data_IF_613296333012
#
_entry.id   IF_613296333012
#
_cell.length_a   1.000
_cell.length_b   1.000
_cell.length_c   1.000
_cell.angle_alpha   90.00
_cell.angle_beta   90.00
_cell.angle_gamma   90.00
#
_symmetry.space_group_name_H-M   'P 1'
#
loop_
_entity.id
_entity.type
_entity.pdbx_description
1 polymer ?
#
# COMPACT_ATOMS: atom_id res chain seq x y z
N UNK A 1 24.55 -11.55 11.44
CA UNK A 1 23.35 -11.49 12.57
C UNK A 1 21.86 -11.88 11.91
N UNK A 2 20.99 -13.17 12.40
CA UNK A 2 19.90 -13.64 11.64
C UNK A 2 19.04 -12.71 12.08
N UNK A 3 18.84 -11.53 10.99
CA UNK A 3 17.70 -10.50 11.31
C UNK A 3 16.21 -11.09 11.46
N UNK A 4 15.97 -12.41 10.75
CA UNK A 4 14.91 -13.26 10.85
C UNK A 4 14.22 -13.05 11.97
N UNK A 5 15.12 -13.37 12.92
CA UNK A 5 14.87 -13.76 14.58
C UNK A 5 14.58 -12.68 15.05
N UNK A 6 14.99 -11.23 14.86
CA UNK A 6 14.64 -10.23 15.46
C UNK A 6 13.34 -9.62 14.65
N UNK A 7 12.91 -9.88 13.42
CA UNK A 7 11.58 -9.76 12.89
C UNK A 7 10.54 -10.84 13.78
N UNK A 8 10.85 -11.94 13.97
CA UNK A 8 9.67 -12.97 14.50
C UNK A 8 9.58 -11.77 16.21
N UNK A 9 10.59 -11.38 16.66
CA UNK A 9 11.01 -10.71 18.00
C UNK A 9 9.88 -9.40 17.49
N UNK A 10 9.87 -9.14 16.50
CA UNK A 10 9.09 -7.77 16.56
C UNK A 10 7.55 -8.08 16.45
N UNK A 11 7.31 -8.80 15.80
CA UNK A 11 5.62 -9.43 15.66
C UNK A 11 5.17 -9.77 16.49
N UNK A 12 6.00 -10.53 17.80
CA UNK A 12 5.57 -10.88 19.29
C UNK A 12 5.22 -9.34 20.16
N UNK A 13 6.31 -8.26 19.80
CA UNK A 13 6.37 -7.36 20.98
C UNK A 13 5.14 -6.87 20.49
N UNK A 14 4.67 -6.85 18.75
CA UNK A 14 3.43 -6.14 18.05
C UNK A 14 2.55 -6.12 18.77
N UNK A 15 2.37 -7.55 18.64
CA UNK A 15 0.89 -8.69 18.90
C UNK A 15 0.81 -8.40 20.40
N UNK A 16 2.05 -8.34 21.81
CA UNK A 16 1.62 -7.72 22.95
C UNK A 16 1.64 -5.97 23.29
N UNK A 17 1.51 -5.63 22.54
CA UNK A 17 1.36 -3.89 22.67
C UNK A 17 2.51 -3.20 23.17
N UNK A 18 4.12 -4.37 22.82
CA UNK A 18 5.43 -3.50 23.31
C UNK A 18 6.28 -2.79 22.12
N UNK A 19 5.46 -1.63 21.63
CA UNK A 19 5.49 -0.80 20.22
C UNK A 19 7.09 -0.75 20.87
N UNK A 20 7.57 -0.05 21.88
CA UNK A 20 8.92 0.80 22.12
C UNK A 20 9.57 -0.29 21.89
N UNK A 21 9.57 -2.17 22.40
CA UNK A 21 10.24 -3.03 22.04
C UNK A 21 10.42 -3.24 20.78
N UNK A 22 9.07 -3.38 20.06
CA UNK A 22 9.39 -3.49 18.87
C UNK A 22 10.20 -2.37 17.46
N UNK A 23 10.24 -1.07 18.20
CA UNK A 23 10.81 -0.20 17.52
C UNK A 23 12.79 -0.56 17.44
N UNK A 24 12.63 -0.57 18.90
CA UNK A 24 14.45 -1.08 19.20
C UNK A 24 15.02 -2.58 18.08
N UNK A 25 13.85 -3.30 18.03
CA UNK A 25 14.38 -4.33 17.23
C UNK A 25 14.66 -4.08 15.83
N UNK A 26 13.52 -3.53 15.41
CA UNK A 26 13.29 -2.82 13.94
C UNK A 26 14.47 -2.02 13.70
N UNK A 27 15.13 -1.07 14.73
CA UNK A 27 15.60 -0.15 14.13
C UNK A 27 17.47 -1.25 14.22
N UNK A 28 17.42 -2.36 15.04
CA UNK A 28 18.38 -3.34 15.27
C UNK A 28 18.62 -4.37 13.26
N UNK A 29 17.56 -4.70 12.82
CA UNK A 29 17.38 -5.12 11.68
C UNK A 29 17.80 -3.82 10.57
N UNK A 30 17.14 -2.92 10.34
CA UNK A 30 17.70 -1.95 9.33
C UNK A 30 18.83 -1.31 9.71
N UNK A 31 19.88 -0.97 10.79
CA UNK A 31 20.73 -0.83 10.91
C UNK A 31 21.78 -1.74 10.43
N UNK A 32 21.17 -3.10 10.76
CA UNK A 32 22.28 -4.22 10.93
C UNK A 32 22.25 -5.01 9.73
N UNK A 33 21.66 -4.50 9.07
CA UNK A 33 21.58 -5.17 7.39
C UNK A 33 22.78 -4.41 6.42
N UNK A 34 23.59 -5.06 5.94
CA UNK A 34 24.76 -4.51 5.19
C UNK A 34 23.91 -4.02 3.99
N UNK A 35 24.15 -2.48 3.33
CA UNK A 35 23.81 -2.38 2.07
C UNK A 35 23.07 -3.80 1.13
N UNK A 36 24.46 -3.91 0.80
CA UNK A 36 24.26 -5.22 -0.38
C UNK A 36 22.86 -5.93 -0.58
N UNK A 37 22.85 -6.38 0.96
CA UNK A 37 21.61 -7.31 1.55
C UNK A 37 20.07 -6.76 1.41
N UNK A 38 19.96 -5.05 1.15
CA UNK A 38 18.89 -4.27 1.57
C UNK A 38 18.09 -3.97 -0.08
N UNK A 39 17.91 -5.53 -0.71
CA UNK A 39 17.19 -5.39 -1.97
C UNK A 39 15.71 -5.77 -2.21
N UNK A 40 15.28 -5.84 -3.35
CA UNK A 40 13.85 -6.28 -3.52
C UNK A 40 13.14 -7.64 -3.20
N UNK A 41 13.90 -8.79 -3.23
CA UNK A 41 14.27 -9.80 -3.03
C UNK A 41 14.37 -10.41 -1.82
N UNK A 42 14.86 -9.08 -0.55
CA UNK A 42 14.69 -9.38 0.53
C UNK A 42 13.55 -9.02 1.59
N UNK A 43 12.74 -10.50 1.63
CA UNK A 43 10.76 -9.92 2.37
C UNK A 43 11.10 -9.42 3.80
N UNK A 44 12.51 -9.79 4.65
CA UNK A 44 12.47 -9.82 6.02
C UNK A 44 12.66 -8.17 6.23
N UNK A 45 13.69 -7.72 5.41
CA UNK A 45 14.32 -6.45 5.37
C UNK A 45 13.25 -5.33 5.19
N UNK A 46 12.50 -5.74 3.68
CA UNK A 46 11.14 -4.83 2.91
C UNK A 46 9.94 -4.89 4.17
N UNK A 47 9.65 -6.06 4.88
CA UNK A 47 8.64 -6.21 5.94
C UNK A 47 9.15 -5.10 7.43
N UNK A 48 10.44 -5.40 7.79
CA UNK A 48 10.94 -4.55 9.14
C UNK A 48 10.58 -2.97 8.53
N UNK A 49 10.92 -2.40 7.08
CA UNK A 49 11.02 -1.08 6.67
C UNK A 49 9.31 -0.77 6.20
N UNK A 50 8.38 -1.71 6.28
CA UNK A 50 6.98 -1.87 6.69
C UNK A 50 6.43 -1.14 7.37
N UNK A 51 7.26 -2.20 8.39
CA UNK A 51 6.66 -1.92 9.72
C UNK A 51 6.99 -0.72 10.46
N UNK A 52 8.18 -0.44 10.41
CA UNK A 52 8.81 0.96 10.69
C UNK A 52 7.83 2.33 10.13
N UNK A 53 7.70 2.11 8.81
CA UNK A 53 6.83 3.05 8.21
C UNK A 53 5.38 3.31 8.92
N UNK A 54 4.68 1.86 9.03
CA UNK A 54 3.41 1.93 10.18
C UNK A 54 3.29 2.58 11.09
N UNK A 55 4.73 2.15 12.47
CA UNK A 55 4.79 2.62 13.88
C UNK A 55 4.94 3.94 13.65
N UNK A 56 5.58 4.82 12.44
CA UNK A 56 5.63 6.17 12.23
C UNK A 56 4.64 6.72 12.36
N UNK A 57 3.73 6.78 11.61
CA UNK A 57 2.40 6.91 10.89
C UNK A 57 1.36 7.09 12.02
N UNK A 58 1.43 5.82 13.04
CA UNK A 58 0.50 5.52 14.24
C UNK A 58 0.74 6.91 14.91
N UNK A 59 1.98 7.29 15.08
CA UNK A 59 2.61 8.14 16.42
C UNK A 59 2.35 9.65 15.55
N UNK A 60 2.08 9.95 14.10
CA UNK A 60 1.77 10.98 13.21
C UNK A 60 3.23 11.48 13.06
N UNK A 61 4.17 10.66 12.91
CA UNK A 61 5.46 11.26 12.38
C UNK A 61 5.69 10.75 10.69
N UNK A 62 4.45 11.92 10.04
CA UNK A 62 4.34 11.35 8.65
C UNK A 62 5.64 12.15 7.88
N UNK A 63 6.68 12.50 8.85
CA UNK A 63 7.86 12.30 7.79
C UNK A 63 8.43 11.13 7.74
N UNK A 64 9.05 10.48 8.64
CA UNK A 64 9.60 9.94 9.43
C UNK A 64 8.82 8.23 8.38
N UNK A 65 7.19 8.26 8.34
CA UNK A 65 6.68 7.52 7.57
C UNK A 65 6.76 7.35 6.01
N UNK A 66 6.61 8.66 5.84
CA UNK A 66 7.47 8.71 4.10
C UNK A 66 8.61 8.69 4.24
N UNK A 67 9.49 8.50 4.57
CA UNK A 67 11.01 7.93 4.23
C UNK A 67 11.40 6.90 4.47
N UNK A 68 10.52 5.83 5.25
CA UNK A 68 10.91 4.44 4.88
C UNK A 68 10.17 3.95 3.93
N UNK A 69 8.49 4.58 3.38
CA UNK A 69 7.60 4.17 2.46
C UNK A 69 8.43 4.54 0.97
N UNK A 70 9.34 5.55 1.00
CA UNK A 70 9.98 5.91 -0.04
C UNK A 70 11.35 5.07 0.06
N UNK A 71 11.94 4.67 0.92
CA UNK A 71 13.44 3.90 0.62
C UNK A 71 12.97 2.13 0.73
N UNK A 72 11.63 2.04 0.80
CA UNK A 72 11.50 0.76 0.93
C UNK A 72 10.51 0.41 -0.69
N UNK A 73 9.72 1.47 -1.17
CA UNK A 73 9.36 1.11 -2.77
C UNK A 73 10.31 1.86 -4.02
N UNK A 74 11.74 2.36 -3.27
CA UNK A 74 13.01 2.54 -4.15
C UNK A 74 13.60 0.91 -4.54
N UNK A 75 13.70 0.21 -3.31
CA UNK A 75 14.07 -1.45 -3.77
C UNK A 75 12.45 -2.05 -4.38
N UNK A 76 11.32 -1.95 -4.01
CA UNK A 76 10.71 -2.74 -4.29
C UNK A 76 9.47 -1.85 -4.69
N UNK A 77 9.13 -1.08 -6.20
CA UNK A 77 8.10 -0.32 -6.55
C UNK A 77 6.85 -0.96 -6.02
N UNK A 78 6.61 -2.25 -6.01
CA UNK A 78 5.16 -3.01 -6.41
C UNK A 78 5.03 -3.58 -5.06
N UNK A 79 6.01 -3.20 -3.50
CA UNK A 79 5.36 -3.74 -2.63
C UNK A 79 4.21 -2.85 -2.17
N UNK A 80 3.10 -3.82 -1.83
CA UNK A 80 2.09 -4.01 -1.43
C UNK A 80 1.51 -2.76 -0.38
N UNK A 81 1.91 -3.31 0.84
CA UNK A 81 2.06 -2.69 2.31
C UNK A 81 2.56 -1.41 1.96
N UNK A 82 3.88 -1.01 1.60
CA UNK A 82 3.89 0.50 1.42
C UNK A 82 3.19 1.92 0.63
N UNK A 83 2.64 0.56 -0.53
CA UNK A 83 2.06 1.22 -1.69
C UNK A 83 0.60 2.00 -0.66
N UNK A 84 0.32 0.75 0.10
CA UNK A 84 -0.76 1.27 0.28
C UNK A 84 -1.02 2.34 1.77
N UNK A 85 0.25 2.30 2.33
CA UNK A 85 0.35 3.39 3.24
C UNK A 85 0.57 4.71 2.98
N UNK A 86 1.55 4.99 1.29
CA UNK A 86 1.67 5.69 0.78
C UNK A 86 0.21 6.36 0.52
N UNK A 87 -0.80 5.56 -0.15
CA UNK A 87 -2.05 5.92 -0.24
C UNK A 87 -2.86 6.74 1.19
N UNK A 88 -2.63 6.47 1.81
CA UNK A 88 -3.22 6.90 3.24
C UNK A 88 -2.61 8.67 3.29
N UNK A 89 -0.80 8.73 3.09
CA UNK A 89 -0.62 9.57 3.08
C UNK A 89 -0.98 11.14 1.78
N UNK A 90 -1.65 10.49 1.20
CA UNK A 90 -1.87 11.30 -0.06
C UNK A 90 -3.41 11.63 0.14
N UNK A 91 -4.44 10.51 0.93
CA UNK A 91 -5.37 10.98 1.37
C UNK A 91 -5.38 12.21 2.44
N UNK A 92 -4.78 12.24 3.55
CA UNK A 92 -4.69 13.29 4.16
C UNK A 92 -3.98 14.22 3.87
N UNK A 93 -3.41 14.63 2.88
CA UNK A 93 -2.73 16.13 2.37
C UNK A 93 -3.57 15.83 0.67
N UNK A 94 -4.58 15.23 0.36
CA UNK A 94 -5.68 15.54 -0.28
C UNK A 94 -4.73 15.19 -1.95
N UNK A 95 -4.34 14.70 -2.16
CA UNK A 95 -3.47 15.07 -3.38
C UNK A 95 -3.91 13.15 -3.96
N UNK A 96 -5.68 13.76 -4.40
CA UNK A 96 -6.41 12.39 -4.72
C UNK A 96 -5.98 12.16 -6.22
N UNK A 97 -5.26 12.84 -6.96
CA UNK A 97 -4.95 12.16 -8.46
C UNK A 97 -3.83 11.25 -8.02
N UNK A 98 -2.93 10.94 -7.47
CA UNK A 98 -1.94 10.33 -6.38
C UNK A 98 -1.99 9.15 -6.01
N UNK A 99 -3.24 9.42 -4.99
CA UNK A 99 -3.91 8.40 -4.14
C UNK A 99 -4.55 7.59 -4.75
N UNK A 100 -4.94 7.85 -6.18
CA UNK A 100 -5.77 6.95 -6.96
C UNK A 100 -4.85 5.94 -7.67
N UNK A 101 -3.57 7.01 -8.07
CA UNK A 101 -2.14 5.78 -8.94
C UNK A 101 -1.80 4.89 -7.94
N UNK A 102 -1.26 5.50 -6.74
CA UNK A 102 -1.40 4.53 -6.05
C UNK A 102 -1.90 3.24 -5.53
N UNK A 103 -3.10 3.35 -5.43
CA UNK A 103 -4.51 2.47 -4.86
C UNK A 103 -4.49 1.13 -5.94
N UNK A 104 -4.66 1.80 -7.45
CA UNK A 104 -4.37 1.09 -8.79
C UNK A 104 -3.43 -0.02 -8.90
N UNK A 105 -1.93 1.09 -8.56
CA UNK A 105 -0.62 0.20 -8.03
C UNK A 105 -0.79 -1.06 -6.76
N UNK A 106 -1.28 -0.64 -5.49
CA UNK A 106 -1.62 -1.47 -4.62
C UNK A 106 -2.32 -3.00 -4.97
N UNK A 107 -3.52 -2.51 -5.54
CA UNK A 107 -4.38 -3.49 -6.02
C UNK A 107 -3.42 -4.60 -7.39
N UNK A 108 -2.94 -3.86 -8.26
CA UNK A 108 -2.03 -5.05 -8.81
C UNK A 108 -0.57 -5.53 -8.26
N UNK A 109 -0.45 -4.89 -7.11
CA UNK A 109 0.87 -5.57 -6.73
C UNK A 109 0.62 -6.76 -5.34
N UNK A 110 -1.22 -6.66 -4.78
CA UNK A 110 -1.54 -7.84 -4.44
C UNK A 110 -2.00 -9.24 -4.87
N UNK A 111 -1.78 -8.77 -6.33
CA UNK A 111 -1.99 -10.03 -7.18
C UNK A 111 -0.87 -10.34 -8.23
N UNK A 112 0.68 -9.76 -7.66
CA UNK A 112 1.59 -10.71 -8.15
C UNK A 112 2.56 -11.22 -7.73
N UNK A 113 2.54 -12.44 -9.00
CA UNK A 113 3.06 -13.88 -8.47
C UNK A 113 3.98 -13.85 -7.62
N UNK A 114 4.81 -13.06 -7.01
CA UNK A 114 5.89 -12.81 -5.77
C UNK A 114 4.93 -12.39 -4.81
N UNK A 115 4.00 -11.83 -4.40
CA UNK A 115 3.26 -11.50 -3.66
C UNK A 115 2.82 -12.61 -2.59
N UNK A 116 3.01 -13.87 -2.73
CA UNK A 116 2.80 -14.87 -1.14
C UNK A 116 4.08 -14.91 -0.54
N UNK A 117 5.11 -14.33 -1.06
CA UNK A 117 6.89 -13.92 -0.53
C UNK A 117 6.90 -13.15 0.48
N UNK A 118 6.11 -11.95 0.60
CA UNK A 118 5.96 -11.10 1.63
C UNK A 118 5.24 -10.36 2.66
N UNK A 119 4.43 -11.28 3.38
CA UNK A 119 3.96 -11.00 4.18
C UNK A 119 2.79 -10.04 4.57
N UNK A 120 1.91 -9.68 3.21
CA UNK A 120 1.21 -8.37 3.33
C UNK A 120 0.27 -7.89 4.31
N UNK A 121 0.13 -7.36 5.04
CA UNK A 121 -0.83 -7.10 6.27
C UNK A 121 -1.66 -6.24 5.43
N UNK A 122 -2.22 -5.53 4.29
CA UNK A 122 -3.06 -4.53 3.83
C UNK A 122 -3.81 -5.55 2.71
N UNK A 123 -3.11 -6.98 2.54
CA UNK A 123 -3.65 -7.75 1.76
C UNK A 123 -5.02 -8.53 2.09
N UNK A 124 -5.61 -8.24 3.17
CA UNK A 124 -6.83 -9.61 3.77
C UNK A 124 -8.01 -8.47 3.01
N UNK A 125 -9.53 -9.49 2.65
CA UNK A 125 -10.44 -9.31 1.90
C UNK A 125 -11.27 -7.64 2.27
N UNK A 126 -11.27 -7.82 4.28
CA UNK A 126 -11.76 -6.13 4.22
C UNK A 126 -10.60 -4.81 3.93
N UNK A 127 -9.39 -4.91 3.57
CA UNK A 127 -8.64 -3.98 3.50
C UNK A 127 -9.03 -3.79 1.74
N UNK A 128 -9.20 -4.80 0.91
CA UNK A 128 -9.43 -5.21 -0.35
C UNK A 128 -10.91 -4.38 -0.65
N UNK A 129 -11.23 -4.75 -0.14
CA UNK A 129 -13.14 -4.28 -0.40
C UNK A 129 -13.10 -3.13 -0.02
N UNK A 130 -12.45 -2.35 0.95
CA UNK A 130 -12.28 -0.93 0.98
C UNK A 130 -11.72 -0.19 0.31
N UNK A 131 -10.70 -0.88 -0.02
CA UNK A 131 -9.67 0.33 -1.62
C UNK A 131 -10.96 0.16 -2.89
N UNK A 132 -11.40 -0.81 -3.10
CA UNK A 132 -12.63 -0.92 -4.73
C UNK A 132 -13.73 -0.14 -4.18
N UNK A 133 -14.51 -0.05 -3.11
CA UNK A 133 -15.80 0.56 -2.74
C UNK A 133 -15.62 1.45 -2.25
N UNK A 134 -14.72 2.40 -1.60
CA UNK A 134 -14.79 3.15 -1.25
C UNK A 134 -13.71 4.27 -1.53
N UNK A 135 -12.55 3.96 -0.69
CA UNK A 135 -11.50 4.88 -1.58
C UNK A 135 -10.50 4.71 -2.76
N UNK A 136 -11.05 4.40 -3.86
CA UNK A 136 -10.54 4.58 -5.15
C UNK A 136 -12.06 5.53 -5.76
N UNK A 137 -13.03 5.13 -5.42
CA UNK A 137 -14.32 5.70 -5.77
C UNK A 137 -14.37 7.25 -5.10
N UNK A 138 -13.50 7.40 -4.25
CA UNK A 138 -13.58 8.53 -3.49
C UNK A 138 -12.36 9.51 -4.36
N UNK A 139 -11.52 9.07 -4.18
CA UNK A 139 -9.86 9.70 -4.72
C UNK A 139 -10.53 9.84 -6.43
N UNK A 140 -11.06 8.98 -7.52
CA UNK A 140 -11.48 9.51 -8.45
C UNK A 140 -12.65 10.56 -8.28
N UNK A 141 -13.60 10.59 -7.88
CA UNK A 141 -14.52 11.75 -7.67
C UNK A 141 -13.73 12.53 -7.28
N UNK A 142 -13.06 13.00 -6.43
CA UNK A 142 -12.23 13.97 -6.03
C UNK A 142 -10.94 14.46 -6.71
N UNK A 143 -10.67 13.91 -7.85
CA UNK A 143 -9.63 13.96 -9.02
C UNK A 143 -9.42 15.17 -9.85
N UNK A 144 -8.70 15.95 -10.19
CA UNK A 144 -8.44 16.57 -11.11
C UNK A 144 -8.59 16.37 -12.53
N UNK A 145 -7.79 15.33 -12.73
CA UNK A 145 -7.10 14.41 -14.04
C UNK A 145 -8.35 13.10 -14.38
N UNK A 146 -9.93 13.09 -13.62
CA UNK A 146 -10.70 12.03 -14.43
C UNK A 146 -11.00 11.16 -15.56
N UNK A 147 -10.36 12.25 -16.46
CA UNK A 147 -10.23 11.38 -17.89
C UNK A 147 -9.56 10.75 -17.83
N UNK A 148 -8.15 11.45 -17.53
CA UNK A 148 -6.71 10.70 -17.76
C UNK A 148 -6.65 9.60 -16.53
N UNK A 149 -7.17 9.38 -15.40
CA UNK A 149 -7.60 8.33 -15.03
C UNK A 149 -8.28 7.12 -15.01
N UNK A 150 -9.36 7.70 -16.25
CA UNK A 150 -10.82 6.86 -16.28
C UNK A 150 -9.73 6.08 -17.15
N UNK A 151 -8.82 6.44 -18.82
CA UNK A 151 -8.08 5.82 -19.44
C UNK A 151 -7.59 4.79 -18.85
N UNK A 152 -6.62 5.60 -17.95
CA UNK A 152 -5.56 4.05 -17.10
C UNK A 152 -6.63 3.02 -16.89
N UNK A 153 -7.93 3.51 -15.98
CA UNK A 153 -8.24 1.72 -15.65
C UNK A 153 -8.73 1.07 -16.54
N UNK A 154 -9.13 2.11 -17.89
CA UNK A 154 -9.99 1.28 -19.01
C UNK A 154 -8.70 0.35 -19.83
N UNK A 155 -7.82 0.82 -19.70
CA UNK A 155 -6.78 0.11 -20.16
C UNK A 155 -5.98 -1.18 -19.39
N UNK A 156 -6.24 -0.77 -18.40
CA UNK A 156 -6.09 -1.62 -17.36
C UNK A 156 -6.38 -2.75 -16.94
N UNK A 157 -8.09 -2.48 -17.29
CA UNK A 157 -8.84 -3.45 -17.51
C UNK A 157 -8.90 -4.65 -18.57
N UNK A 158 -8.86 -4.08 -19.56
CA UNK A 158 -8.69 -4.32 -21.22
C UNK A 158 -7.46 -5.46 -21.06
N UNK A 159 -6.59 -5.30 -20.44
CA UNK A 159 -5.27 -6.00 -20.76
C UNK A 159 -5.04 -7.59 -18.73
N UNK A 160 -5.79 -6.90 -18.51
CA UNK A 160 -5.38 -7.35 -16.97
C UNK A 160 -6.47 -8.74 -16.66
N UNK A 161 -5.84 -10.08 -16.17
CA UNK A 161 -6.54 -11.31 -15.55
C UNK A 161 -7.30 -10.69 -14.28
N UNK A 162 -6.95 -9.74 -13.61
CA UNK A 162 -7.48 -9.41 -12.02
C UNK A 162 -8.42 -9.28 -11.78
N UNK A 163 -9.55 -10.02 -11.36
CA UNK A 163 -10.84 -9.87 -10.86
C UNK A 163 -10.95 -8.21 -10.37
N UNK A 164 -10.12 -8.46 -9.07
CA UNK A 164 -9.84 -6.66 -8.78
C UNK A 164 -9.86 -5.28 -9.91
N UNK A 165 -9.10 -5.67 -10.72
CA UNK A 165 -8.93 -4.64 -11.80
C UNK A 165 -9.98 -4.44 -12.27
N UNK A 166 -11.10 -5.62 -12.98
CA UNK A 166 -12.42 -5.33 -13.21
C UNK A 166 -13.10 -5.10 -12.32
N UNK A 167 -13.10 -5.26 -11.34
CA UNK A 167 -14.21 -4.99 -10.32
C UNK A 167 -14.07 -3.19 -10.33
N UNK A 168 -12.91 -2.77 -10.03
CA UNK A 168 -12.39 -1.56 -9.75
C UNK A 168 -13.10 -0.86 -11.18
N UNK A 169 -13.25 -0.81 -12.54
CA UNK A 169 -13.67 -0.43 -13.69
C UNK A 169 -15.08 -0.61 -13.58
N UNK A 170 -15.61 -1.90 -13.26
CA UNK A 170 -17.01 -2.13 -12.64
C UNK A 170 -17.48 -0.64 -11.93
N UNK A 171 -17.16 -1.05 -10.80
CA UNK A 171 -17.23 0.21 -9.66
C UNK A 171 -17.50 1.86 -10.03
N UNK A 172 -16.42 1.87 -10.90
CA UNK A 172 -16.28 3.11 -11.62
C UNK A 172 -16.90 3.62 -12.53
N UNK A 173 -17.43 2.92 -13.42
CA UNK A 173 -18.01 3.24 -14.91
C UNK A 173 -19.55 2.64 -15.02
N UNK A 174 -19.94 1.55 -13.79
CA UNK A 174 -20.71 0.99 -14.22
C UNK A 174 -22.68 1.98 -13.39
N UNK A 175 -21.73 2.82 -12.73
CA UNK A 175 -22.97 3.60 -12.14
C UNK A 175 -23.71 4.27 -13.26
N UNK A 176 -25.09 3.78 -13.73
CA UNK A 176 -25.81 4.53 -14.51
C UNK A 176 -26.00 6.14 -13.95
N UNK A 177 -25.84 7.18 -14.90
CA UNK A 177 -26.42 8.39 -14.20
C UNK A 177 -28.00 8.32 -13.44
N UNK A 178 -28.17 8.83 -12.75
CA UNK A 178 -29.51 8.92 -11.72
C UNK A 178 -30.18 9.45 -12.68
N UNK A 179 -30.92 9.09 -13.69
CA UNK A 179 -31.76 9.44 -14.39
C UNK A 179 -32.97 10.15 -13.59
N UNK A 180 -32.84 11.03 -13.17
CA UNK A 180 -33.90 12.03 -12.58
C UNK A 180 -33.80 13.34 -11.81
N UNK A 181 -34.11 14.27 -12.89
CA UNK A 181 -34.11 15.47 -12.80
C UNK A 181 -34.66 16.08 -14.51
N UNK A 182 -35.81 15.36 -14.56
CA UNK A 182 -36.39 16.64 -15.81
C UNK A 182 -37.72 16.30 -15.96
N UNK A 183 -39.54 16.18 -15.76
CA UNK A 183 -38.80 17.62 -16.58
C UNK A 183 -39.34 18.70 -15.58
#
# INVERSE_FOLDING_TARGET
>A
MDYKANLDTVKIYLATGLTERAREYLQKILSGTPEAQRRAADPVYLKAVALSARLCLEEEDRQGGAAHIEHGLSLKPDHADLLFMKALIYWDIQRFDEMFVVLVAFLAAVTAADAEQYDYQYAAQPVLSDVVYKLLPEAFDKATSRTALAEVVQKAAAVSHSDLIQTVHTVLFSRKPTAGAAP
#
